data_IF_198198493233
#
_entry.id   IF_198198493233
#
_cell.length_a   1.000
_cell.length_b   1.000
_cell.length_c   1.000
_cell.angle_alpha   90.00
_cell.angle_beta   90.00
_cell.angle_gamma   90.00
#
_symmetry.space_group_name_H-M   'P 1'
#
loop_
_entity.id
_entity.type
_entity.pdbx_description
1 polymer ?
#
# COMPACT_ATOMS: atom_id res chain seq x y z
N UNK A 1 1.10 -4.02 -28.15
CA UNK A 1 0.22 -3.16 -27.91
C UNK A 1 -0.81 -3.48 -27.12
N UNK A 2 -1.72 -2.32 -26.40
CA UNK A 2 -2.98 -3.28 -25.56
C UNK A 2 -2.17 -3.58 -23.96
N UNK A 3 -2.02 -3.06 -23.21
CA UNK A 3 -1.89 -3.10 -21.78
C UNK A 3 -2.33 -1.64 -21.03
N UNK A 4 -3.14 -1.00 -21.81
CA UNK A 4 -3.66 0.62 -21.31
C UNK A 4 -4.90 0.74 -20.74
N UNK A 5 -5.69 -0.36 -21.33
CA UNK A 5 -7.33 -0.65 -20.62
C UNK A 5 -7.74 -1.01 -18.75
N UNK A 6 -6.68 -1.05 -18.10
CA UNK A 6 -6.99 -1.26 -16.95
C UNK A 6 -6.85 0.17 -16.02
N UNK A 7 -6.79 1.77 -16.68
CA UNK A 7 -6.68 2.76 -15.97
C UNK A 7 -8.48 3.34 -16.76
N UNK A 8 -9.13 2.61 -16.65
CA UNK A 8 -10.89 2.98 -16.49
C UNK A 8 -10.98 3.65 -15.58
N UNK A 9 -10.43 4.51 -14.48
CA UNK A 9 -11.84 5.97 -14.34
C UNK A 9 -12.37 4.77 -13.88
N UNK A 10 -12.42 4.72 -12.49
CA UNK A 10 -13.73 4.22 -11.37
C UNK A 10 -14.39 5.26 -11.21
N UNK A 11 -15.23 5.60 -12.12
CA UNK A 11 -16.42 6.99 -11.39
C UNK A 11 -17.30 6.65 -10.32
N UNK A 12 -16.14 7.58 -8.91
CA UNK A 12 -16.74 7.52 -7.55
C UNK A 12 -18.01 8.28 -7.50
N UNK A 13 -19.11 7.94 -8.46
CA UNK A 13 -20.22 8.67 -8.46
C UNK A 13 -20.92 8.63 -7.29
N UNK A 14 -20.79 8.00 -5.97
CA UNK A 14 -21.74 7.97 -4.41
C UNK A 14 -20.59 7.30 -3.73
N UNK A 15 -19.42 7.17 -3.64
CA UNK A 15 -19.07 7.13 -2.24
C UNK A 15 -18.15 7.99 -1.69
N UNK A 16 -18.42 9.15 -0.31
CA UNK A 16 -17.53 9.82 -0.11
C UNK A 16 -16.14 9.76 0.00
N UNK A 17 -15.09 10.58 -0.94
CA UNK A 17 -13.84 9.65 -1.02
C UNK A 17 -13.12 10.26 0.63
N UNK A 18 -14.24 11.22 1.19
CA UNK A 18 -13.39 11.56 3.12
C UNK A 18 -13.71 10.43 3.70
N UNK A 19 -14.65 9.43 3.35
CA UNK A 19 -14.91 8.46 4.36
C UNK A 19 -13.93 6.91 3.60
N UNK A 20 -13.60 7.04 3.04
CA UNK A 20 -12.21 5.93 2.39
C UNK A 20 -11.29 6.77 3.03
N UNK A 21 -10.74 7.62 3.05
CA UNK A 21 -9.73 8.34 3.28
C UNK A 21 -9.54 7.84 4.69
N UNK A 22 -11.07 8.31 5.86
CA UNK A 22 -10.66 8.10 7.52
C UNK A 22 -10.61 6.29 7.46
N UNK A 23 -11.01 5.71 6.76
CA UNK A 23 -11.19 4.03 6.68
C UNK A 23 -9.50 3.89 6.55
N UNK A 24 -8.98 4.24 5.46
CA UNK A 24 -7.25 4.15 4.94
C UNK A 24 -6.40 4.72 6.14
N UNK A 25 -6.80 5.53 7.12
CA UNK A 25 -5.92 6.24 7.85
C UNK A 25 -6.24 5.17 9.54
N UNK A 26 -7.66 5.39 9.49
CA UNK A 26 -8.15 4.08 10.77
C UNK A 26 -7.06 3.01 10.42
N UNK A 27 -7.10 2.11 9.30
CA UNK A 27 -6.40 1.03 9.45
C UNK A 27 -4.85 1.08 9.29
N UNK A 28 -4.14 2.09 8.92
CA UNK A 28 -3.04 2.23 9.40
C UNK A 28 -2.38 2.28 10.73
N UNK A 29 -3.04 2.54 11.68
CA UNK A 29 -2.89 2.35 13.28
C UNK A 29 -2.86 0.98 13.36
N UNK A 30 -3.99 0.16 12.71
CA UNK A 30 -4.38 -0.99 13.15
C UNK A 30 -3.06 -2.04 12.52
N UNK A 31 -2.23 -2.23 13.33
CA UNK A 31 -1.27 -3.88 13.84
C UNK A 31 -0.62 -4.26 12.42
N UNK A 32 0.97 -3.36 12.11
CA UNK A 32 2.31 -3.82 12.25
C UNK A 32 2.31 -5.25 13.11
N UNK A 33 1.68 -6.41 13.12
CA UNK A 33 2.18 -7.51 13.86
C UNK A 33 3.34 -7.84 13.11
N UNK A 34 4.77 -7.82 14.02
CA UNK A 34 5.49 -8.11 13.43
C UNK A 34 6.12 -9.30 12.73
N UNK A 35 5.03 -10.22 12.99
CA UNK A 35 4.68 -11.86 12.82
C UNK A 35 4.82 -12.55 11.21
N UNK A 36 5.15 -11.80 10.23
CA UNK A 36 6.08 -12.08 9.12
C UNK A 36 7.01 -11.21 8.49
N UNK A 37 7.65 -10.15 9.11
CA UNK A 37 8.91 -9.45 8.75
C UNK A 37 9.79 -10.35 9.46
N UNK A 38 10.66 -11.06 8.67
CA UNK A 38 11.76 -11.32 8.72
C UNK A 38 12.71 -10.82 10.57
N UNK A 39 13.24 -12.14 11.81
CA UNK A 39 13.28 -11.47 13.16
C UNK A 39 14.80 -10.91 13.08
N UNK A 40 15.15 -9.99 11.63
CA UNK A 40 16.45 -9.35 11.36
C UNK A 40 16.49 -7.85 11.55
N UNK A 41 15.09 -7.50 11.40
CA UNK A 41 14.83 -5.86 11.07
C UNK A 41 14.36 -5.32 12.36
N UNK A 42 15.21 -5.52 13.32
CA UNK A 42 14.85 -4.10 14.16
C UNK A 42 15.29 -3.28 14.04
N UNK A 43 15.07 -1.79 14.34
CA UNK A 43 15.44 -0.72 14.48
C UNK A 43 16.46 -0.35 14.93
N UNK A 44 17.36 0.30 14.22
CA UNK A 44 18.95 0.59 14.73
C UNK A 44 19.23 1.25 16.08
N UNK A 45 19.47 1.29 16.96
CA UNK A 45 19.77 2.18 17.90
C UNK A 45 20.55 3.47 17.82
N UNK A 46 21.83 3.01 17.07
CA UNK A 46 22.80 3.81 17.16
C UNK A 46 22.64 4.72 15.75
N UNK A 47 22.81 5.95 15.56
CA UNK A 47 22.43 7.05 14.49
C UNK A 47 23.48 6.84 13.38
N UNK A 48 24.87 5.51 13.76
CA UNK A 48 25.63 5.34 12.33
C UNK A 48 25.19 4.61 11.98
N UNK A 49 24.07 3.62 11.91
CA UNK A 49 23.53 2.20 11.68
C UNK A 49 22.38 2.73 10.61
N UNK A 50 22.37 4.29 10.57
CA UNK A 50 21.12 4.95 9.30
C UNK A 50 22.01 5.10 8.12
N UNK A 51 21.38 5.04 6.97
CA UNK A 51 22.41 5.19 5.59
C UNK A 51 21.36 6.86 4.89
N UNK A 52 22.12 7.19 4.77
CA UNK A 52 21.53 8.73 4.35
C UNK A 52 20.95 8.57 2.61
N UNK A 53 19.94 9.19 2.50
CA UNK A 53 19.30 8.60 0.87
C UNK A 53 19.84 9.15 -0.13
N UNK A 54 20.69 9.97 -0.05
CA UNK A 54 21.83 10.12 -1.10
C UNK A 54 22.46 9.32 -1.84
N UNK A 55 23.37 8.83 -0.60
CA UNK A 55 24.05 7.30 -1.15
C UNK A 55 23.23 6.46 -1.57
N UNK A 56 21.72 6.40 -1.55
CA UNK A 56 21.41 5.28 -2.07
C UNK A 56 21.05 5.45 -3.78
N UNK A 57 20.92 6.36 -3.90
CA UNK A 57 20.62 7.06 -5.74
C UNK A 57 21.39 5.99 -6.84
N UNK A 58 23.00 5.74 -6.35
CA UNK A 58 24.15 5.25 -6.95
C UNK A 58 24.40 3.71 -7.00
N UNK A 59 23.45 2.90 -5.81
CA UNK A 59 23.40 1.40 -5.72
C UNK A 59 22.60 0.60 -7.03
N UNK A 60 23.35 0.20 -8.39
CA UNK A 60 22.73 -0.03 -9.17
C UNK A 60 22.17 -1.36 -9.28
N UNK A 61 22.78 -2.48 -8.81
CA UNK A 61 22.94 -4.19 -9.04
C UNK A 61 22.64 -4.94 -7.58
N UNK A 62 22.54 -4.59 -6.32
CA UNK A 62 22.52 -5.73 -5.48
C UNK A 62 21.00 -5.07 -4.68
N UNK A 63 20.10 -6.22 -4.49
CA UNK A 63 18.64 -5.72 -3.27
C UNK A 63 19.55 -5.40 -2.21
N UNK A 64 19.20 -4.61 -1.58
CA UNK A 64 19.58 -4.36 -0.53
C UNK A 64 18.72 -3.64 0.63
N UNK A 65 18.85 -4.05 2.10
CA UNK A 65 17.94 -3.31 3.10
C UNK A 65 18.72 -2.22 4.01
N UNK A 66 18.13 -1.14 3.89
CA UNK A 66 18.73 -0.22 4.63
C UNK A 66 17.66 0.67 5.64
N UNK A 67 18.24 0.95 6.35
CA UNK A 67 17.35 1.52 7.90
C UNK A 67 17.99 3.42 7.52
N UNK A 68 17.03 4.09 7.21
CA UNK A 68 16.86 5.82 6.88
C UNK A 68 16.27 6.54 7.73
N UNK A 69 16.74 7.72 7.98
CA UNK A 69 16.13 8.63 9.18
C UNK A 69 15.99 9.95 8.48
N UNK A 70 14.80 10.16 8.15
CA UNK A 70 14.64 11.22 7.08
C UNK A 70 12.63 11.93 7.21
N UNK A 71 12.70 13.12 7.51
CA UNK A 71 11.27 13.22 7.57
C UNK A 71 10.48 13.19 6.34
N UNK A 72 9.01 12.35 6.96
CA UNK A 72 8.21 12.29 5.59
C UNK A 72 7.83 13.49 4.96
N UNK A 73 7.55 13.60 3.72
CA UNK A 73 7.01 14.98 3.21
C UNK A 73 6.24 14.65 1.98
N UNK A 74 5.16 15.03 1.47
CA UNK A 74 4.21 14.90 0.43
C UNK A 74 4.29 16.18 -0.76
N UNK A 75 4.32 15.82 -1.78
CA UNK A 75 4.57 16.54 -3.18
C UNK A 75 3.37 17.41 -3.84
N UNK A 76 2.73 16.22 -4.06
CA UNK A 76 1.62 16.01 -4.88
C UNK A 76 0.10 15.35 -4.20
N UNK A 77 -0.62 16.24 -3.52
CA UNK A 77 -1.68 16.20 -2.91
C UNK A 77 -2.92 15.64 -3.50
N UNK A 78 -2.95 15.85 -5.30
CA UNK A 78 -3.74 15.68 -5.92
C UNK A 78 -3.89 14.47 -6.80
N UNK A 79 -3.71 13.70 -5.59
CA UNK A 79 -2.97 11.76 -6.40
C UNK A 79 -3.88 11.18 -5.03
N UNK A 80 -4.82 10.16 -5.88
CA UNK A 80 -5.43 8.99 -4.76
C UNK A 80 -4.11 7.79 -4.58
N UNK A 81 -4.20 7.99 -3.32
CA UNK A 81 -3.00 7.16 -2.66
C UNK A 81 -3.46 5.76 -2.23
N UNK A 82 -4.53 5.58 -2.45
CA UNK A 82 -5.13 4.79 -1.91
C UNK A 82 -5.66 3.29 -3.51
N UNK A 83 -5.59 2.01 -3.10
CA UNK A 83 -6.63 1.41 -4.06
C UNK A 83 -7.81 0.33 -3.53
N UNK A 84 -8.32 -0.34 -4.03
CA UNK A 84 -9.73 -0.93 -3.49
C UNK A 84 -8.74 -2.71 -4.11
N UNK A 85 -8.83 -3.26 -3.01
CA UNK A 85 -8.33 -4.38 -2.65
C UNK A 85 -8.78 -5.95 -2.09
N UNK A 86 -8.65 -7.18 -2.49
CA UNK A 86 -9.15 -8.28 -1.83
C UNK A 86 -8.52 -8.28 -0.42
N UNK A 87 -9.54 -8.39 0.69
CA UNK A 87 -9.70 -8.76 2.04
C UNK A 87 -8.80 -9.57 2.09
N UNK A 88 -8.73 -10.63 1.25
CA UNK A 88 -8.23 -12.13 1.43
C UNK A 88 -6.79 -12.09 0.80
N UNK A 89 -6.54 -11.41 -0.06
CA UNK A 89 -5.11 -12.02 -1.28
C UNK A 89 -4.45 -10.49 -0.91
N UNK A 90 -5.39 -9.05 -1.30
CA UNK A 90 -4.39 -7.84 -1.26
C UNK A 90 -4.62 -7.53 -2.59
N UNK A 91 -4.45 -8.59 -3.38
CA UNK A 91 -4.68 -7.74 -4.99
C UNK A 91 -5.74 -6.57 -4.93
N UNK A 92 -5.58 -6.31 -6.36
CA UNK A 92 -6.14 -4.91 -6.58
C UNK A 92 -7.84 -5.55 -7.08
N UNK A 93 -8.72 -4.79 -6.99
CA UNK A 93 -10.19 -5.07 -6.83
C UNK A 93 -10.69 -3.50 -8.03
N UNK A 94 -11.80 -4.35 -8.81
CA UNK A 94 -12.54 -3.17 -9.64
C UNK A 94 -13.65 -2.70 -9.10
N UNK A 95 -14.40 -3.54 -8.02
CA UNK A 95 -15.29 -3.41 -7.16
C UNK A 95 -15.29 -2.60 -6.53
N UNK A 96 -16.58 -1.86 -6.12
CA UNK A 96 -16.50 -1.13 -4.76
C UNK A 96 -16.33 -1.13 -3.47
N UNK A 97 -16.30 -0.45 -2.51
CA UNK A 97 -15.92 -0.43 -0.82
C UNK A 97 -17.22 -1.31 -0.70
N UNK A 98 -16.71 -2.36 0.07
CA UNK A 98 -17.61 -2.95 1.04
C UNK A 98 -18.27 -4.06 0.22
N UNK A 99 -18.18 -4.41 -1.19
CA UNK A 99 -19.19 -5.04 -2.28
C UNK A 99 -18.14 -6.74 -1.71
N UNK A 100 -19.05 -7.91 -1.64
CA UNK A 100 -18.92 -8.66 -1.32
C UNK A 100 -18.89 -9.26 -2.75
N UNK A 101 -17.24 -10.21 -3.31
CA UNK A 101 -17.44 -10.51 -4.94
C UNK A 101 -16.32 -11.89 -4.56
N UNK A 102 -16.27 -12.63 -5.77
CA UNK A 102 -15.46 -13.28 -6.52
C UNK A 102 -14.11 -13.32 -6.60
N UNK A 103 -13.01 -13.28 -5.55
CA UNK A 103 -12.04 -12.59 -6.01
C UNK A 103 -11.18 -13.85 -7.06
N UNK A 104 -11.03 -13.02 -8.18
CA UNK A 104 -10.20 -13.68 -9.36
C UNK A 104 -8.96 -14.06 -9.25
N UNK A 105 -8.09 -13.41 -8.35
CA UNK A 105 -6.59 -13.92 -7.99
C UNK A 105 -6.64 -15.01 -6.75
N UNK A 106 -7.38 -15.25 -5.73
CA UNK A 106 -7.18 -16.55 -4.44
C UNK A 106 -8.38 -17.25 -4.59
N UNK A 107 -9.26 -17.12 -5.44
CA UNK A 107 -10.94 -17.90 -5.78
C UNK A 107 -11.62 -17.94 -4.61
N UNK A 108 -11.54 -16.79 -3.45
CA UNK A 108 -12.43 -16.51 -2.28
C UNK A 108 -13.69 -15.83 -3.65
N UNK A 109 -15.00 -17.12 -2.79
CA UNK A 109 -16.47 -16.44 -3.54
C UNK A 109 -16.44 -15.28 -2.72
N UNK A 110 -16.12 -15.05 -1.48
CA UNK A 110 -16.72 -14.29 -0.06
C UNK A 110 -15.79 -13.30 -0.03
N UNK A 111 -14.91 -12.95 -0.60
CA UNK A 111 -14.14 -11.85 -0.87
C UNK A 111 -14.59 -10.04 -0.28
N UNK A 112 -14.24 -9.01 0.81
CA UNK A 112 -14.40 -8.45 0.44
C UNK A 112 -13.85 -7.22 0.30
N UNK A 113 -14.43 -6.24 -0.72
CA UNK A 113 -13.43 -4.87 -1.07
C UNK A 113 -13.01 -3.91 0.50
N UNK A 114 -11.83 -3.81 0.36
CA UNK A 114 -11.32 -3.24 0.77
C UNK A 114 -9.90 -2.21 0.63
N UNK A 115 -10.14 -0.52 1.09
CA UNK A 115 -9.01 0.31 0.65
C UNK A 115 -7.49 -0.27 1.39
N UNK A 116 -6.98 0.04 0.59
CA UNK A 116 -5.52 0.10 0.88
C UNK A 116 -4.35 1.02 0.23
#
# INVERSE_FOLDING_TARGET
MENSKLWKSLNLGDTNSEMIDDIVCEKYYLSLTPSKLSSKLSVPTDEKDFTEIRSIQGLKTVKQFFWIKERASVKVLNKTYWYMSCNNCNKISSENFGDIYQCVFCKCVDAKVIPR
#
